data_IF_858256882763
#
_entry.id   IF_858256882763
#
_cell.length_a   1.000
_cell.length_b   1.000
_cell.length_c   1.000
_cell.angle_alpha   90.00
_cell.angle_beta   90.00
_cell.angle_gamma   90.00
#
_symmetry.space_group_name_H-M   'P 1'
#
loop_
_entity.id
_entity.type
_entity.pdbx_description
1 polymer ?
#
# COMPACT_ATOMS: atom_id res chain seq x y z
N UNK A 1 -8.09 -51.88 48.61
CA UNK A 1 -8.16 -50.78 49.40
C UNK A 1 -7.30 -49.67 49.17
N UNK A 2 -7.68 -48.76 48.19
CA UNK A 2 -7.01 -47.68 47.71
C UNK A 2 -7.98 -46.58 47.80
N UNK A 3 -8.01 -45.64 48.60
CA UNK A 3 -9.25 -44.63 48.75
C UNK A 3 -8.65 -43.49 47.74
N UNK A 4 -10.04 -43.11 46.97
CA UNK A 4 -10.42 -42.29 46.40
C UNK A 4 -10.53 -41.17 47.17
N UNK A 5 -9.21 -40.01 46.70
CA UNK A 5 -10.08 -38.39 47.06
C UNK A 5 -10.78 -37.67 45.94
N UNK A 6 -11.93 -37.30 46.21
CA UNK A 6 -12.39 -36.47 45.32
C UNK A 6 -12.34 -35.09 45.47
N UNK A 7 -11.32 -34.37 44.94
CA UNK A 7 -11.57 -32.94 44.44
C UNK A 7 -12.83 -32.00 44.25
N UNK A 8 -13.62 -31.47 45.05
CA UNK A 8 -14.79 -31.12 44.95
C UNK A 8 -14.33 -29.35 44.82
N UNK A 9 -14.41 -28.60 43.23
CA UNK A 9 -14.33 -27.43 43.13
C UNK A 9 -15.87 -26.52 42.74
N UNK A 10 -16.28 -26.21 44.21
CA UNK A 10 -17.22 -25.13 44.36
C UNK A 10 -17.11 -23.92 43.55
N UNK A 11 -18.49 -24.25 42.37
CA UNK A 11 -18.69 -22.95 41.52
C UNK A 11 -19.59 -22.12 42.57
N UNK A 12 -19.74 -20.95 42.92
CA UNK A 12 -20.10 -19.92 43.32
C UNK A 12 -20.90 -18.80 42.06
N UNK A 13 -22.11 -18.94 41.73
CA UNK A 13 -23.12 -18.30 41.03
C UNK A 13 -23.54 -17.40 42.02
N UNK A 14 -23.28 -15.55 41.45
CA UNK A 14 -23.93 -15.11 42.42
C UNK A 14 -24.90 -14.21 41.40
N UNK A 15 -26.21 -14.31 42.50
CA UNK A 15 -27.62 -14.18 41.95
C UNK A 15 -27.72 -12.52 42.08
N UNK A 16 -28.47 -11.67 41.10
CA UNK A 16 -28.74 -10.49 41.27
C UNK A 16 -29.82 -10.20 41.97
N UNK A 17 -30.25 -9.07 42.80
CA UNK A 17 -31.15 -8.81 43.96
C UNK A 17 -32.04 -7.50 43.32
N UNK A 18 -32.89 -7.27 42.98
CA UNK A 18 -33.71 -6.11 42.83
C UNK A 18 -33.34 -4.84 43.49
N UNK A 19 -33.16 -3.81 42.77
CA UNK A 19 -33.43 -2.27 43.33
C UNK A 19 -34.93 -1.80 43.22
N UNK A 20 -35.80 -1.43 44.74
CA UNK A 20 -37.19 -1.00 44.41
C UNK A 20 -37.35 0.80 44.27
N UNK A 21 -38.24 0.78 43.42
CA UNK A 21 -38.99 2.09 43.11
C UNK A 21 -39.21 3.72 44.20
N UNK A 22 -38.38 4.81 44.21
CA UNK A 22 -38.95 5.68 44.29
C UNK A 22 -38.45 6.83 43.37
N UNK A 23 -39.05 7.60 42.84
CA UNK A 23 -39.82 8.92 42.95
C UNK A 23 -40.67 9.87 41.91
N UNK A 24 -41.97 9.79 41.79
CA UNK A 24 -42.47 10.75 40.66
C UNK A 24 -42.74 11.80 41.44
N UNK A 25 -42.67 13.06 40.43
CA UNK A 25 -43.23 14.20 40.38
C UNK A 25 -43.50 14.80 38.78
N UNK A 26 -44.32 15.62 38.90
CA UNK A 26 -45.08 15.79 37.84
C UNK A 26 -45.02 16.46 36.49
N UNK A 27 -45.87 16.14 35.55
CA UNK A 27 -45.88 16.76 34.24
C UNK A 27 -45.84 17.82 33.52
N UNK A 28 -45.38 18.98 33.40
CA UNK A 28 -45.53 20.45 32.96
C UNK A 28 -45.80 19.95 31.36
N UNK A 29 -46.79 20.30 31.03
CA UNK A 29 -47.51 21.11 29.88
C UNK A 29 -46.86 22.02 28.77
N UNK A 30 -46.45 21.91 27.80
CA UNK A 30 -45.74 22.80 26.90
C UNK A 30 -46.35 22.97 25.77
N UNK A 31 -47.23 24.01 25.23
CA UNK A 31 -47.79 24.54 23.96
C UNK A 31 -46.92 24.76 23.04
N UNK A 32 -47.36 24.94 22.10
CA UNK A 32 -46.60 24.62 20.83
C UNK A 32 -46.03 26.23 20.48
N UNK A 33 -44.53 26.23 19.71
CA UNK A 33 -43.92 27.42 19.52
C UNK A 33 -43.63 27.42 17.96
N UNK A 34 -44.17 28.60 17.69
CA UNK A 34 -44.40 29.35 16.47
C UNK A 34 -42.70 29.14 16.05
N UNK A 35 -42.68 29.21 14.07
CA UNK A 35 -41.58 29.31 14.38
C UNK A 35 -41.23 30.95 13.67
N UNK A 36 -40.10 31.62 13.82
CA UNK A 36 -39.51 33.12 13.36
C UNK A 36 -38.72 32.38 12.35
N UNK A 37 -38.58 33.41 11.01
CA UNK A 37 -38.08 33.36 9.95
C UNK A 37 -36.54 34.55 10.53
N UNK A 38 -35.28 33.61 10.60
CA UNK A 38 -33.97 34.57 10.63
C UNK A 38 -33.21 34.53 9.28
N UNK A 39 -33.20 36.00 9.02
CA UNK A 39 -32.44 36.24 7.47
C UNK A 39 -30.93 36.19 7.38
N UNK A 40 -30.76 35.63 6.19
CA UNK A 40 -29.84 35.24 5.68
C UNK A 40 -28.31 36.39 5.60
N UNK A 41 -27.43 36.41 6.49
CA UNK A 41 -26.10 37.22 6.46
C UNK A 41 -24.71 36.84 5.43
N UNK A 42 -24.75 37.01 4.50
CA UNK A 42 -23.66 36.33 3.77
C UNK A 42 -22.04 36.55 4.16
N UNK A 43 -21.93 35.52 4.64
CA UNK A 43 -20.49 35.56 4.67
C UNK A 43 -19.33 35.04 3.53
N UNK A 44 -18.70 35.96 3.34
CA UNK A 44 -17.62 35.65 2.19
C UNK A 44 -16.99 34.00 1.66
N UNK A 45 -16.59 33.80 1.25
CA UNK A 45 -16.25 32.43 1.10
C UNK A 45 -14.70 32.84 1.03
N UNK A 46 -14.39 32.21 2.39
CA UNK A 46 -12.54 31.81 2.41
C UNK A 46 -12.31 31.25 1.48
N UNK A 47 -11.18 32.05 0.44
CA UNK A 47 -10.00 31.62 -0.47
C UNK A 47 -9.40 30.20 0.52
N UNK A 48 -10.00 28.79 -0.34
CA UNK A 48 -9.46 27.77 -0.22
C UNK A 48 -8.25 27.68 -0.77
N UNK A 49 -7.25 27.62 0.27
CA UNK A 49 -5.61 27.42 0.24
C UNK A 49 -5.73 26.74 -1.24
N UNK A 50 -5.25 27.15 -2.46
CA UNK A 50 -4.76 26.07 -3.31
C UNK A 50 -3.60 25.15 -3.13
N UNK A 51 -4.57 23.98 -3.04
CA UNK A 51 -3.70 22.56 -2.84
C UNK A 51 -2.49 22.82 -3.72
N UNK A 52 -1.18 23.00 -3.29
CA UNK A 52 0.23 23.25 -3.90
C UNK A 52 0.16 22.02 -5.12
N UNK A 53 0.49 22.63 -6.10
CA UNK A 53 0.32 21.90 -7.62
C UNK A 53 0.83 20.35 -7.30
N UNK A 54 -0.40 19.43 -7.27
CA UNK A 54 -0.39 18.03 -7.52
C UNK A 54 0.68 17.47 -8.87
N UNK A 55 1.75 17.00 -8.09
CA UNK A 55 2.75 16.38 -8.85
C UNK A 55 1.85 15.85 -10.11
N UNK A 56 1.31 16.07 -10.91
CA UNK A 56 0.46 15.27 -11.65
C UNK A 56 1.36 14.41 -12.71
N UNK A 57 1.44 13.34 -12.34
CA UNK A 57 2.14 12.24 -12.86
C UNK A 57 1.71 12.24 -14.47
N UNK A 58 2.70 11.53 -15.38
CA UNK A 58 2.48 11.76 -16.73
C UNK A 58 2.70 10.19 -17.27
N UNK A 59 2.54 9.28 -17.82
CA UNK A 59 2.96 8.06 -18.59
C UNK A 59 2.36 7.85 -19.59
N UNK A 60 2.95 7.42 -20.74
CA UNK A 60 2.45 7.64 -22.23
C UNK A 60 2.98 5.67 -22.55
N UNK A 61 1.91 4.97 -22.76
CA UNK A 61 2.35 3.78 -23.36
C UNK A 61 1.91 3.96 -24.48
N UNK A 62 2.93 2.63 -25.32
CA UNK A 62 2.58 2.64 -27.41
C UNK A 62 2.39 0.92 -27.39
N UNK A 63 1.47 0.81 -28.47
CA UNK A 63 1.42 -0.26 -29.12
C UNK A 63 2.96 -1.12 -29.93
N UNK A 64 3.56 -0.20 -30.13
CA UNK A 64 4.87 -0.04 -30.51
C UNK A 64 6.14 -0.18 -30.37
N UNK A 65 7.01 -0.96 -31.09
CA UNK A 65 8.30 -0.68 -29.75
C UNK A 65 9.25 0.67 -30.43
N UNK A 66 9.94 1.63 -29.58
CA UNK A 66 10.79 2.79 -29.91
C UNK A 66 9.23 3.80 -30.36
N UNK A 67 8.52 3.86 -29.60
CA UNK A 67 7.10 5.17 -29.32
C UNK A 67 6.68 4.96 -30.23
N UNK A 68 5.91 3.69 -31.21
CA UNK A 68 6.22 4.11 -32.37
C UNK A 68 4.15 3.15 -32.64
N UNK A 69 3.28 3.46 -33.08
CA UNK A 69 1.68 3.05 -33.25
C UNK A 69 0.78 3.63 -32.15
N UNK A 70 -0.15 3.03 -31.98
CA UNK A 70 -1.22 3.65 -30.89
C UNK A 70 -0.82 4.29 -29.54
N UNK A 71 -0.94 5.16 -29.01
CA UNK A 71 -0.77 5.36 -27.65
C UNK A 71 -1.60 5.42 -26.88
N UNK A 72 -1.24 5.47 -25.31
CA UNK A 72 -2.58 6.19 -24.72
C UNK A 72 -1.61 6.70 -23.09
N UNK A 73 -2.31 8.17 -23.17
CA UNK A 73 -1.71 8.79 -21.91
C UNK A 73 -2.92 8.42 -20.44
N UNK A 74 -1.76 8.03 -19.66
CA UNK A 74 -2.26 7.99 -17.72
C UNK A 74 -1.53 9.29 -17.65
N UNK A 75 -2.93 9.83 -16.34
CA UNK A 75 -2.22 10.69 -15.56
C UNK A 75 -2.24 10.31 -13.88
N UNK A 76 -3.06 9.32 -13.63
CA UNK A 76 -3.38 8.73 -12.60
C UNK A 76 -3.22 7.09 -12.25
N UNK A 77 -4.26 6.67 -11.26
CA UNK A 77 -4.23 5.19 -11.15
C UNK A 77 -5.39 4.72 -12.02
N UNK A 78 -5.41 3.56 -13.18
CA UNK A 78 -5.91 2.63 -13.89
C UNK A 78 -5.80 1.39 -13.36
N UNK A 79 -6.96 0.45 -13.08
CA UNK A 79 -7.45 -0.53 -12.54
C UNK A 79 -7.36 -1.80 -14.06
N UNK A 80 -7.64 -0.98 -15.58
CA UNK A 80 -8.10 -1.54 -16.49
C UNK A 80 -7.66 -0.79 -17.66
N UNK A 81 -6.60 -1.32 -18.09
CA UNK A 81 -5.98 -0.85 -19.64
C UNK A 81 -6.35 -1.31 -20.77
N UNK A 82 -6.90 -2.55 -20.36
CA UNK A 82 -7.68 -3.16 -22.07
C UNK A 82 -8.11 -2.36 -22.69
N UNK A 83 -9.44 -1.78 -22.42
CA UNK A 83 -9.65 -0.94 -23.28
C UNK A 83 -9.20 -0.08 -24.58
N UNK A 84 -7.87 0.22 -23.60
CA UNK A 84 -7.15 1.26 -24.45
C UNK A 84 -5.93 1.26 -25.40
N UNK A 85 -5.36 -0.52 -25.54
CA UNK A 85 -4.64 -0.53 -26.20
C UNK A 85 -4.37 -2.61 -25.59
N UNK A 86 -4.04 -3.35 -26.66
CA UNK A 86 -3.86 -4.68 -26.50
C UNK A 86 -2.49 -5.42 -26.38
N UNK A 87 -1.66 -4.41 -26.60
CA UNK A 87 0.03 -4.69 -25.74
C UNK A 87 0.49 -3.26 -25.87
N UNK A 88 1.31 -3.70 -24.69
CA UNK A 88 2.46 -2.43 -24.56
C UNK A 88 3.88 -2.96 -24.80
N UNK A 89 4.33 -2.05 -25.92
CA UNK A 89 6.36 -2.46 -26.12
C UNK A 89 7.07 -1.31 -25.93
N UNK A 90 6.54 -0.32 -25.69
CA UNK A 90 7.01 0.83 -24.99
C UNK A 90 6.46 1.84 -24.33
N UNK A 91 7.52 2.58 -23.17
CA UNK A 91 6.53 3.27 -22.71
C UNK A 91 7.74 5.04 -22.21
N UNK A 92 6.89 6.30 -22.08
CA UNK A 92 7.77 7.23 -21.81
C UNK A 92 7.16 7.69 -20.57
N UNK A 93 7.63 7.69 -19.05
CA UNK A 93 7.60 8.49 -18.29
C UNK A 93 7.75 9.96 -17.68
N UNK A 94 7.09 10.70 -18.51
CA UNK A 94 7.10 12.20 -18.61
C UNK A 94 7.61 12.64 -16.93
N UNK A 95 6.39 12.05 -16.09
CA UNK A 95 6.38 12.54 -14.78
C UNK A 95 5.94 11.68 -13.94
N UNK A 96 6.75 11.67 -12.15
CA UNK A 96 5.91 10.89 -11.21
C UNK A 96 6.64 9.34 -11.58
N UNK A 97 6.46 8.46 -11.00
CA UNK A 97 6.49 7.28 -9.93
C UNK A 97 5.81 6.44 -10.24
N UNK A 98 5.76 5.11 -11.36
CA UNK A 98 4.84 4.42 -11.67
C UNK A 98 5.09 2.97 -11.12
N UNK A 99 4.02 2.18 -10.96
CA UNK A 99 4.24 0.90 -10.54
C UNK A 99 2.84 -0.15 -11.78
N UNK A 100 3.26 -0.47 -12.79
CA UNK A 100 2.67 -1.23 -13.41
C UNK A 100 2.61 -2.69 -13.39
N UNK A 101 1.55 -2.93 -13.59
CA UNK A 101 1.14 -4.54 -13.77
C UNK A 101 0.55 -5.28 -14.81
N UNK A 102 1.15 -6.34 -14.55
CA UNK A 102 0.70 -7.51 -15.93
C UNK A 102 -0.86 -7.90 -16.21
N UNK A 103 -1.55 -7.43 -15.50
CA UNK A 103 -3.00 -7.91 -15.14
C UNK A 103 -3.89 -6.99 -14.51
N UNK A 104 -4.99 -7.25 -15.09
CA UNK A 104 -6.21 -5.94 -14.32
C UNK A 104 -6.07 -5.73 -13.01
N UNK A 105 -7.12 -5.12 -12.26
CA UNK A 105 -6.83 -4.98 -10.68
C UNK A 105 -5.20 -4.58 -9.66
N UNK A 106 -4.46 -4.42 -10.37
CA UNK A 106 -2.52 -4.55 -9.87
C UNK A 106 -2.24 -5.57 -9.48
N UNK A 107 -2.77 -7.32 -10.45
CA UNK A 107 -2.14 -7.96 -10.34
C UNK A 107 -1.06 -8.37 -11.44
N UNK A 108 -0.69 -9.80 -11.01
CA UNK A 108 0.23 -10.51 -11.72
C UNK A 108 1.93 -9.60 -11.70
N UNK A 109 3.08 -9.71 -12.40
CA UNK A 109 4.38 -9.19 -12.02
C UNK A 109 3.75 -7.22 -12.11
N UNK A 110 4.66 -7.08 -11.32
CA UNK A 110 4.61 -5.58 -11.17
C UNK A 110 6.31 -4.96 -11.67
N UNK A 111 6.17 -3.66 -11.97
CA UNK A 111 7.25 -3.36 -12.81
C UNK A 111 7.48 -1.30 -12.31
N UNK A 112 8.29 -0.91 -11.31
CA UNK A 112 8.62 0.14 -11.04
C UNK A 112 8.98 1.37 -12.18
N UNK A 113 8.81 1.80 -12.59
CA UNK A 113 9.07 2.71 -13.65
C UNK A 113 9.27 3.90 -12.84
N UNK A 114 10.78 4.98 -13.68
CA UNK A 114 10.73 6.31 -12.80
C UNK A 114 10.97 7.16 -14.48
N UNK A 115 10.92 8.51 -14.17
CA UNK A 115 10.59 9.41 -15.10
C UNK A 115 11.92 8.63 -16.02
N UNK A 116 11.45 8.67 -17.29
CA UNK A 116 12.73 8.25 -18.45
C UNK A 116 11.48 7.56 -19.63
N UNK A 117 12.39 7.48 -20.70
CA UNK A 117 12.09 6.88 -21.80
C UNK A 117 13.03 5.43 -21.99
N UNK A 118 11.54 4.63 -22.59
CA UNK A 118 11.74 3.02 -22.32
C UNK A 118 10.90 2.75 -23.50
N UNK A 119 12.31 2.07 -24.67
CA UNK A 119 12.02 2.02 -26.04
C UNK A 119 11.50 0.17 -26.16
N UNK A 120 11.75 -0.53 -25.15
CA UNK A 120 11.31 -1.71 -25.00
C UNK A 120 11.00 -2.78 -23.97
N UNK A 121 10.33 -3.57 -23.80
CA UNK A 121 9.96 -3.77 -22.18
C UNK A 121 10.82 -4.42 -22.01
N UNK A 122 11.90 -5.02 -22.04
CA UNK A 122 13.42 -5.36 -21.16
C UNK A 122 14.00 -4.01 -20.59
N UNK A 123 13.33 -2.73 -21.16
CA UNK A 123 13.84 -2.25 -20.57
C UNK A 123 13.44 -1.79 -19.14
N UNK A 124 11.92 -2.09 -18.80
CA UNK A 124 11.43 -1.88 -17.15
C UNK A 124 11.61 -3.65 -17.10
N UNK A 125 12.53 -4.01 -17.31
CA UNK A 125 12.42 -5.99 -17.07
C UNK A 125 11.38 -6.48 -16.92
N UNK A 126 10.27 -6.07 -18.21
CA UNK A 126 9.16 -6.65 -18.75
C UNK A 126 9.52 -8.36 -18.98
N UNK A 127 8.74 -9.19 -18.37
CA UNK A 127 8.68 -10.29 -18.88
C UNK A 127 7.89 -10.73 -20.39
N UNK A 128 6.90 -10.03 -20.66
CA UNK A 128 6.49 -10.15 -22.11
C UNK A 128 5.98 -8.32 -22.21
N UNK A 129 5.02 -8.03 -23.60
CA UNK A 129 4.34 -6.69 -23.63
C UNK A 129 2.92 -6.81 -23.13
N UNK A 130 2.45 -7.67 -21.88
CA UNK A 130 1.42 -7.36 -21.07
C UNK A 130 1.36 -6.27 -20.10
N UNK A 131 0.59 -5.53 -20.38
CA UNK A 131 0.41 -4.31 -19.33
C UNK A 131 -0.99 -3.95 -19.21
N UNK A 132 -1.51 -3.98 -17.99
CA UNK A 132 -2.97 -3.90 -17.97
C UNK A 132 -3.71 -2.98 -16.45
N UNK A 133 -2.49 -2.29 -15.78
CA UNK A 133 -3.17 -1.47 -15.05
C UNK A 133 -1.99 -0.77 -14.44
N UNK A 134 -1.87 0.34 -14.00
CA UNK A 134 -0.65 1.32 -13.62
C UNK A 134 -1.37 1.96 -12.41
N UNK A 135 0.00 2.55 -11.31
CA UNK A 135 -0.41 3.30 -10.43
C UNK A 135 0.66 4.53 -10.57
N UNK A 136 0.36 5.36 -10.37
CA UNK A 136 0.94 6.60 -9.85
C UNK A 136 0.89 6.52 -8.49
N UNK A 137 2.19 6.40 -8.17
CA UNK A 137 2.93 6.05 -6.45
C UNK A 137 2.88 7.42 -6.28
N UNK A 138 2.42 7.40 -4.60
CA UNK A 138 2.84 8.86 -3.78
C UNK A 138 3.85 9.51 -3.71
N UNK A 139 3.93 10.58 -3.85
CA UNK A 139 5.20 11.52 -3.23
C UNK A 139 5.76 11.31 -2.04
N UNK A 140 6.59 10.82 -1.55
CA UNK A 140 7.25 10.11 0.06
C UNK A 140 8.12 11.57 0.26
N UNK A 141 7.69 12.64 0.90
CA UNK A 141 9.18 13.88 1.88
C UNK A 141 9.13 13.65 3.08
N UNK A 142 10.00 12.25 3.24
CA UNK A 142 10.42 11.79 4.39
C UNK A 142 11.58 10.93 4.73
N UNK A 143 11.53 10.27 6.05
CA UNK A 143 12.24 9.41 6.35
C UNK A 143 12.04 8.24 5.57
N UNK A 144 13.14 7.16 5.52
CA UNK A 144 12.40 5.70 4.84
C UNK A 144 13.45 5.02 6.08
N UNK A 145 12.14 3.80 6.55
CA UNK A 145 12.58 2.90 7.34
C UNK A 145 12.10 1.55 7.10
N UNK A 146 12.60 0.58 6.55
CA UNK A 146 11.85 -0.77 6.69
C UNK A 146 13.06 -1.83 7.63
N UNK A 147 11.95 -2.95 8.45
CA UNK A 147 12.57 -3.66 8.77
C UNK A 147 12.58 -4.96 8.13
N UNK A 148 12.80 -5.78 8.30
CA UNK A 148 13.34 -7.47 7.77
C UNK A 148 13.40 -8.56 8.56
N UNK A 149 13.22 -9.65 8.67
CA UNK A 149 13.44 -10.36 9.80
C UNK A 149 13.32 -11.91 8.78
N UNK A 150 13.84 -12.73 9.81
CA UNK A 150 14.12 -13.76 9.30
C UNK A 150 13.22 -15.27 9.02
N UNK A 151 12.06 -14.36 10.10
CA UNK A 151 11.02 -15.59 10.37
C UNK A 151 9.53 -15.09 10.30
N UNK A 152 8.75 -15.86 9.79
CA UNK A 152 7.13 -15.16 9.59
C UNK A 152 6.97 -14.57 10.97
N UNK A 153 5.88 -13.61 11.17
CA UNK A 153 5.33 -12.92 12.00
C UNK A 153 6.64 -11.82 12.98
N UNK A 154 6.96 -11.61 12.30
CA UNK A 154 8.38 -10.73 12.99
C UNK A 154 9.37 -11.67 13.90
N UNK A 155 9.41 -12.81 13.65
CA UNK A 155 10.25 -13.50 14.85
C UNK A 155 11.86 -13.66 13.88
N UNK A 156 12.46 -14.43 14.31
CA UNK A 156 14.06 -14.57 14.34
C UNK A 156 14.78 -13.52 14.08
N UNK A 157 16.20 -13.33 13.74
CA UNK A 157 16.63 -12.24 13.26
C UNK A 157 16.69 -11.10 12.39
N UNK A 158 16.66 -10.26 12.93
CA UNK A 158 15.81 -8.61 12.29
C UNK A 158 16.83 -8.04 12.42
N UNK A 159 16.84 -7.02 11.34
CA UNK A 159 17.46 -6.12 10.31
C UNK A 159 16.57 -4.87 10.15
N UNK A 160 17.45 -3.57 10.21
CA UNK A 160 16.48 -2.33 9.59
C UNK A 160 16.86 -1.33 9.20
N UNK A 161 16.56 -0.65 8.00
CA UNK A 161 17.29 -0.52 6.58
C UNK A 161 16.71 1.06 6.63
N UNK A 162 17.79 1.87 5.88
CA UNK A 162 17.19 3.35 5.99
C UNK A 162 17.97 3.60 4.47
N UNK A 163 18.69 2.94 3.91
CA UNK A 163 19.24 3.26 2.81
C UNK A 163 18.94 2.43 1.21
N UNK A 164 19.35 2.14 0.47
CA UNK A 164 19.18 0.98 -0.74
C UNK A 164 20.25 -0.02 -0.52
N UNK A 165 19.74 -1.29 -0.68
CA UNK A 165 20.55 -2.34 -0.31
C UNK A 165 20.98 -3.32 -1.59
N UNK A 166 21.73 -3.21 -2.52
CA UNK A 166 21.52 -3.61 -3.49
C UNK A 166 22.45 -5.50 -3.71
N UNK A 167 22.69 -5.62 -1.96
CA UNK A 167 22.89 -7.19 -2.04
C UNK A 167 22.44 -7.34 -0.19
N UNK A 168 21.14 -8.25 -0.45
CA UNK A 168 20.84 -8.44 0.82
C UNK A 168 21.50 -9.50 1.97
N UNK A 169 22.00 -10.86 1.70
CA UNK A 169 22.75 -11.14 2.15
C UNK A 169 24.25 -10.65 2.68
N UNK A 170 24.55 -10.12 1.73
CA UNK A 170 26.07 -9.51 2.67
C UNK A 170 25.83 -8.34 3.59
N UNK A 171 24.54 -8.11 3.86
CA UNK A 171 24.11 -7.25 4.79
C UNK A 171 23.63 -7.84 6.38
N UNK A 172 22.19 -8.60 5.78
CA UNK A 172 21.40 -9.39 6.50
C UNK A 172 22.19 -10.72 6.62
N UNK A 173 23.15 -11.42 5.94
CA UNK A 173 23.54 -12.59 6.19
C UNK A 173 22.40 -13.77 5.98
N UNK A 174 21.04 -13.36 5.44
CA UNK A 174 20.09 -14.57 5.01
C UNK A 174 19.82 -13.93 3.48
N UNK A 175 19.53 -15.22 2.32
CA UNK A 175 18.86 -14.48 1.31
C UNK A 175 17.17 -14.37 1.72
N UNK A 176 16.71 -15.15 2.83
CA UNK A 176 15.41 -15.24 2.83
C UNK A 176 14.77 -13.92 3.60
N UNK A 177 13.36 -13.66 3.35
CA UNK A 177 13.07 -12.59 3.94
C UNK A 177 11.77 -12.85 4.31
N UNK A 178 11.12 -13.01 5.35
CA UNK A 178 9.61 -14.20 5.94
C UNK A 178 8.54 -12.71 6.52
N UNK A 179 9.25 -12.07 6.94
CA UNK A 179 8.24 -10.97 7.05
C UNK A 179 9.19 -9.52 7.08
N UNK A 180 8.07 -8.66 7.19
CA UNK A 180 8.90 -7.46 7.53
C UNK A 180 7.93 -6.26 7.47
N UNK A 181 8.60 -4.95 8.41
CA UNK A 181 7.36 -4.23 8.59
C UNK A 181 7.86 -2.94 8.02
N UNK A 182 7.50 -2.28 7.16
CA UNK A 182 7.62 -0.86 6.06
C UNK A 182 6.80 0.18 7.30
N UNK A 183 8.21 0.65 8.32
CA UNK A 183 7.40 1.96 9.30
C UNK A 183 7.60 3.09 8.55
N UNK A 184 8.48 3.60 7.64
CA UNK A 184 8.42 4.64 6.57
C UNK A 184 9.09 4.80 5.29
N UNK A 185 8.21 5.31 4.47
CA UNK A 185 8.26 5.67 3.31
C UNK A 185 7.97 4.01 1.68
N UNK A 186 8.18 3.98 1.10
CA UNK A 186 7.88 3.12 -0.10
C UNK A 186 9.00 2.52 -0.30
N UNK A 187 8.61 1.32 -0.79
CA UNK A 187 9.64 0.28 -0.89
C UNK A 187 9.80 -0.49 -1.88
N UNK A 188 10.58 -0.87 -2.89
CA UNK A 188 10.70 -2.17 -4.18
C UNK A 188 11.34 -3.32 -3.48
N UNK A 189 10.76 -4.26 -3.29
CA UNK A 189 11.62 -5.75 -2.74
C UNK A 189 12.20 -6.25 -4.30
N UNK A 190 13.41 -7.10 -4.54
CA UNK A 190 13.39 -7.42 -5.89
C UNK A 190 14.38 -8.87 -5.38
N UNK A 191 13.73 -10.23 -6.03
CA UNK A 191 14.06 -11.56 -5.93
C UNK A 191 15.59 -11.56 -6.15
N UNK A 192 16.39 -11.15 -6.65
CA UNK A 192 17.35 -11.10 -7.01
C UNK A 192 18.66 -9.91 -6.96
N UNK A 193 19.64 -10.39 -6.55
CA UNK A 193 20.60 -8.82 -6.07
C UNK A 193 20.77 -8.11 -7.49
N UNK A 194 21.51 -6.73 -7.05
CA UNK A 194 21.17 -5.67 -7.89
C UNK A 194 20.05 -5.15 -8.25
N UNK A 195 19.07 -5.20 -7.59
CA UNK A 195 17.93 -4.58 -8.62
C UNK A 195 17.13 -5.45 -9.40
N UNK A 196 17.17 -6.77 -9.84
CA UNK A 196 16.74 -7.57 -11.01
C UNK A 196 15.69 -8.74 -10.16
N UNK A 197 15.59 -9.44 -11.53
CA UNK A 197 14.27 -10.39 -11.01
C UNK A 197 13.00 -9.45 -11.02
N UNK A 198 12.00 -10.52 -10.60
CA UNK A 198 10.82 -9.81 -9.79
C UNK A 198 10.22 -8.76 -9.20
N UNK A 199 9.77 -7.89 -8.94
CA UNK A 199 9.47 -6.86 -8.47
C UNK A 199 8.20 -7.03 -7.11
N UNK A 200 8.53 -6.24 -6.21
CA UNK A 200 7.49 -6.20 -5.28
C UNK A 200 7.14 -5.13 -4.54
N UNK A 201 6.00 -4.29 -4.80
CA UNK A 201 5.82 -3.06 -3.74
C UNK A 201 5.47 -3.13 -2.95
N UNK A 202 6.04 -2.49 -2.14
CA UNK A 202 6.01 -2.32 -0.34
C UNK A 202 5.05 -0.77 -0.07
N UNK A 203 4.23 -0.66 0.30
CA UNK A 203 3.58 0.74 0.99
C UNK A 203 4.00 0.37 2.75
N UNK A 204 4.21 1.62 3.44
CA UNK A 204 3.93 1.45 4.95
C UNK A 204 2.67 0.47 5.55
N UNK A 205 3.27 -0.43 6.24
CA UNK A 205 2.21 -1.52 7.00
C UNK A 205 3.22 -2.68 7.18
N UNK A 206 2.91 -3.32 8.24
CA UNK A 206 2.33 -4.75 8.54
C UNK A 206 2.70 -5.84 7.88
N UNK A 207 3.75 -6.52 7.16
CA UNK A 207 4.08 -7.87 6.10
C UNK A 207 4.12 -9.02 7.14
N UNK A 208 3.46 -9.86 7.69
CA UNK A 208 3.68 -10.80 8.55
C UNK A 208 4.51 -12.69 7.44
N UNK A 209 4.14 -12.21 6.63
CA UNK A 209 4.56 -13.24 5.50
C UNK A 209 4.68 -13.22 4.14
N UNK A 210 5.54 -13.68 3.27
CA UNK A 210 6.30 -13.63 2.17
C UNK A 210 5.60 -13.17 1.07
N UNK A 211 4.07 -13.78 1.24
CA UNK A 211 2.63 -13.81 0.18
C UNK A 211 2.31 -12.38 0.60
N UNK A 212 1.90 -11.90 1.26
CA UNK A 212 1.63 -10.33 2.15
C UNK A 212 2.16 -9.19 0.70
N UNK A 213 3.07 -9.14 0.33
CA UNK A 213 3.40 -8.68 -0.82
C UNK A 213 3.47 -9.04 -2.20
N UNK A 214 2.81 -10.19 -2.37
CA UNK A 214 2.97 -10.78 -3.11
C UNK A 214 3.54 -11.61 -3.96
N UNK A 215 4.49 -12.34 -3.01
CA UNK A 215 6.26 -12.99 -3.74
C UNK A 215 5.34 -14.40 -3.33
N UNK A 216 6.29 -15.16 -4.62
CA UNK A 216 5.84 -17.14 -4.70
C UNK A 216 6.70 -17.48 -3.16
N UNK A 217 7.81 -16.77 -3.29
CA UNK A 217 9.15 -17.42 -2.43
C UNK A 217 9.57 -16.08 -1.21
N UNK A 218 10.26 -16.40 -0.03
CA UNK A 218 11.19 -15.44 0.70
C UNK A 218 11.74 -14.25 0.38
N UNK A 219 12.30 -15.41 -0.80
CA UNK A 219 13.45 -14.66 -1.80
C UNK A 219 13.69 -13.31 -1.89
N UNK A 220 14.58 -12.79 -1.04
CA UNK A 220 14.94 -11.03 -1.37
C UNK A 220 16.57 -11.18 -1.61
N UNK A 221 16.45 -10.90 -2.83
CA UNK A 221 18.37 -9.82 -3.22
C UNK A 221 18.65 -9.43 -3.01
N UNK A 222 17.98 -7.80 -3.25
CA UNK A 222 17.91 -6.65 -2.99
C UNK A 222 16.33 -6.07 -2.64
N UNK A 223 16.72 -4.43 -2.41
CA UNK A 223 15.53 -3.61 -2.05
C UNK A 223 16.03 -2.18 -2.34
N UNK A 224 15.38 -1.15 -2.84
CA UNK A 224 15.45 0.23 -2.59
C UNK A 224 14.34 0.92 -2.18
N UNK A 225 14.69 2.14 -2.22
CA UNK A 225 13.73 3.20 -1.52
C UNK A 225 12.98 3.92 -2.73
N UNK A 226 11.70 3.86 -3.13
CA UNK A 226 11.10 4.96 -4.04
C UNK A 226 11.12 6.39 -3.78
N UNK A 227 12.12 6.91 -4.46
CA UNK A 227 12.69 8.23 -4.83
C UNK A 227 11.83 8.75 -5.91
N UNK A 228 11.77 9.83 -6.13
CA UNK A 228 11.23 10.48 -7.35
C UNK A 228 12.83 11.29 -7.34
N UNK A 229 13.73 10.63 -8.65
CA UNK A 229 14.87 12.07 -8.42
C UNK A 229 14.49 13.30 -9.48
N UNK A 230 14.31 14.18 -8.11
CA UNK A 230 14.50 15.71 -8.63
C UNK A 230 15.55 15.55 -9.78
#
# INVERSE_FOLDING_TARGET
MLETNALYIHTTVQKKKPFSSKYCLPARKYGPRKYKRDTVTTGTPMRTRNTSKANMGKIIFYEGRNFQGRSHECSSVCADLQPFFSRCNSIRVESGNWMLYEHVNYRGHQYFLKRGDYPEFQHWMGLNDSIRSCRLTPQHHGSYRLRIYERENFGGHMMEFSEDCPHVYEQFMYNDVYSCNVQDGHWIFYEEPNYRGRQYYLKPGEYKRYSDWGAMSPRVGSFRRMRENY
#
